data_IF_232575331073
#
_entry.id   IF_232575331073
#
_cell.length_a   1.000
_cell.length_b   1.000
_cell.length_c   1.000
_cell.angle_alpha   90.00
_cell.angle_beta   90.00
_cell.angle_gamma   90.00
#
_symmetry.space_group_name_H-M   'P 1'
#
loop_
_entity.id
_entity.type
_entity.pdbx_description
1 polymer ?
#
# COMPACT_ATOMS: atom_id res chain seq x y z
N UNK A 1 12.12 2.05 2.19
CA UNK A 1 10.64 1.63 3.01
C UNK A 1 9.23 2.50 2.61
N UNK A 2 8.58 1.77 1.66
CA UNK A 2 7.19 2.44 1.26
C UNK A 2 5.89 1.78 1.39
N UNK A 3 5.23 2.47 2.46
CA UNK A 3 3.62 1.51 2.88
C UNK A 3 2.40 2.15 2.46
N UNK A 4 2.24 1.77 1.59
CA UNK A 4 0.74 2.72 0.93
C UNK A 4 -0.42 2.67 1.99
N UNK A 5 -0.80 4.21 2.21
CA UNK A 5 -1.75 4.30 3.50
C UNK A 5 -3.03 3.24 3.42
N UNK A 6 -3.64 2.83 2.06
CA UNK A 6 -4.41 2.09 2.21
C UNK A 6 -4.35 0.62 3.04
N UNK A 7 -3.04 0.39 2.91
CA UNK A 7 -2.98 -1.07 4.02
C UNK A 7 -2.62 -0.80 5.67
N UNK A 8 -3.04 0.94 5.89
CA UNK A 8 -3.03 0.71 7.67
C UNK A 8 -4.47 0.63 7.88
N UNK A 9 -4.53 -0.47 8.70
CA UNK A 9 -5.93 -1.19 9.38
C UNK A 9 -6.21 0.24 10.79
N UNK A 10 -5.60 0.85 11.12
CA UNK A 10 -6.06 1.55 12.54
C UNK A 10 -4.78 2.46 12.65
N UNK A 11 -4.77 3.87 12.72
CA UNK A 11 -3.99 5.00 13.08
C UNK A 11 -4.49 5.38 14.32
N UNK A 12 -3.85 4.84 15.33
CA UNK A 12 -3.11 5.36 16.81
C UNK A 12 -2.60 6.87 16.46
N UNK A 13 -3.39 7.92 16.90
CA UNK A 13 -2.64 9.32 16.79
C UNK A 13 -2.12 9.33 18.51
N UNK A 14 -2.41 9.18 19.52
CA UNK A 14 -2.30 9.34 20.40
C UNK A 14 -0.31 8.54 21.43
N UNK A 15 -0.70 7.25 20.56
CA UNK A 15 0.47 6.47 20.95
C UNK A 15 1.43 6.94 19.22
N UNK A 16 0.88 7.66 18.46
CA UNK A 16 1.63 7.84 17.23
C UNK A 16 2.04 6.75 16.72
N UNK A 17 1.43 5.64 16.62
CA UNK A 17 1.24 4.20 16.21
C UNK A 17 0.64 3.75 15.06
N UNK A 18 0.89 3.31 14.18
CA UNK A 18 0.08 2.46 12.74
C UNK A 18 0.27 0.95 13.05
N UNK A 19 -1.39 0.71 12.77
CA UNK A 19 -1.80 -0.78 13.01
C UNK A 19 -1.49 -1.19 11.63
N UNK A 20 -1.04 -2.35 11.03
CA UNK A 20 -1.50 -3.02 9.77
C UNK A 20 -1.48 -4.33 10.15
N UNK A 21 -2.17 -4.95 8.92
CA UNK A 21 -1.73 -6.58 9.15
C UNK A 21 -0.60 -6.78 8.13
N UNK A 22 0.13 -5.89 7.98
CA UNK A 22 1.58 -6.03 7.06
C UNK A 22 3.11 -6.64 8.53
N UNK A 23 3.48 -7.87 7.65
CA UNK A 23 4.34 -7.94 9.00
C UNK A 23 5.50 -7.16 9.01
N UNK A 24 6.35 -6.71 9.98
CA UNK A 24 7.13 -6.17 9.94
C UNK A 24 8.36 -6.60 8.81
N UNK A 25 8.55 -7.67 8.76
CA UNK A 25 9.65 -8.59 7.35
C UNK A 25 9.04 -8.36 6.37
N UNK A 26 7.99 -8.34 5.91
CA UNK A 26 7.48 -7.68 4.57
C UNK A 26 7.70 -6.09 4.37
N UNK A 27 7.57 -5.36 5.48
CA UNK A 27 7.84 -3.61 5.30
C UNK A 27 9.27 -3.74 4.97
N UNK A 28 10.08 -4.04 5.71
CA UNK A 28 11.44 -4.28 5.65
C UNK A 28 12.41 -4.65 4.05
N UNK A 29 11.83 -5.66 3.57
CA UNK A 29 11.66 -6.05 2.45
C UNK A 29 11.23 -5.47 1.34
N UNK A 30 10.44 -4.44 1.36
CA UNK A 30 9.95 -3.19 0.43
C UNK A 30 11.21 -3.29 -0.61
N UNK A 31 10.74 -3.11 -1.77
CA UNK A 31 11.50 -2.45 -3.15
C UNK A 31 11.95 -0.83 -2.48
N UNK A 32 13.31 -0.72 -2.29
CA UNK A 32 14.00 1.08 -2.06
C UNK A 32 13.72 1.39 -3.71
N UNK A 33 12.86 2.46 -3.67
CA UNK A 33 13.19 3.48 -4.92
C UNK A 33 12.92 5.01 -4.27
N UNK A 34 13.64 6.00 -5.13
CA UNK A 34 14.05 6.95 -5.40
C UNK A 34 12.75 8.02 -6.24
N UNK A 35 12.02 6.90 -7.24
CA UNK A 35 10.82 7.92 -7.47
C UNK A 35 9.49 6.59 -7.85
N UNK A 36 8.58 7.46 -7.29
CA UNK A 36 7.72 6.83 -7.35
C UNK A 36 6.61 7.15 -8.02
N UNK A 37 6.94 6.15 -9.10
CA UNK A 37 5.98 6.10 -10.51
C UNK A 37 4.45 4.70 -10.18
N UNK A 38 3.63 5.06 -11.07
CA UNK A 38 3.01 4.39 -11.26
C UNK A 38 3.69 2.38 -11.94
N UNK A 39 4.69 2.44 -12.47
CA UNK A 39 5.02 1.28 -12.42
C UNK A 39 5.97 0.64 -11.30
N UNK A 40 6.11 1.69 -10.28
CA UNK A 40 6.65 0.89 -9.13
C UNK A 40 5.71 1.09 -8.12
N UNK A 41 4.99 1.72 -8.10
CA UNK A 41 3.53 1.22 -7.10
C UNK A 41 3.02 0.05 -7.58
N UNK A 42 2.79 -0.29 -9.12
CA UNK A 42 2.14 -1.87 -9.37
C UNK A 42 3.50 -3.07 -9.19
N UNK A 43 4.80 -2.38 -9.05
CA UNK A 43 5.54 -3.64 -8.90
C UNK A 43 5.86 -3.67 -6.98
N UNK A 44 5.24 -2.78 -6.25
CA UNK A 44 4.71 -2.42 -4.42
C UNK A 44 3.42 -3.55 -4.75
N UNK A 45 2.20 -3.16 -5.27
CA UNK A 45 1.04 -3.58 -5.11
C UNK A 45 1.35 -5.31 -4.98
N UNK A 46 2.63 -5.65 -6.53
CA UNK A 46 2.69 -6.79 -6.47
C UNK A 46 3.23 -7.85 -5.55
N UNK A 47 4.43 -6.88 -4.90
CA UNK A 47 5.18 -7.36 -3.89
C UNK A 47 4.80 -8.12 -2.71
N UNK A 48 3.16 -7.19 -2.16
CA UNK A 48 2.79 -7.16 -1.45
C UNK A 48 1.07 -8.34 -1.25
N UNK A 49 1.18 -8.47 -2.83
CA UNK A 49 -0.05 -9.00 -3.01
C UNK A 49 -1.03 -8.40 -3.00
N UNK A 50 -0.96 -7.41 -2.77
CA UNK A 50 -2.30 -6.34 -2.56
C UNK A 50 -3.09 -5.48 -3.99
N UNK A 51 -4.33 -5.59 -4.00
CA UNK A 51 -4.58 -5.11 -5.23
C UNK A 51 -4.62 -3.75 -4.97
N UNK A 52 -4.40 -3.14 -6.72
CA UNK A 52 -4.22 -1.71 -6.81
C UNK A 52 -5.48 -0.68 -6.77
N UNK A 53 -5.72 0.27 -6.35
CA UNK A 53 -6.40 1.03 -5.95
C UNK A 53 -7.75 1.98 -6.86
N UNK A 54 -6.39 1.99 -8.05
CA UNK A 54 -6.43 1.71 -9.54
C UNK A 54 -7.61 0.55 -9.83
N UNK A 55 -8.05 -0.73 -9.19
CA UNK A 55 -8.65 -1.41 -9.64
C UNK A 55 -10.15 -0.89 -9.67
N UNK A 56 -10.83 -0.12 -8.33
CA UNK A 56 -11.56 -0.11 -8.72
C UNK A 56 -12.81 1.22 -9.12
N UNK A 57 -11.82 1.96 -9.54
CA UNK A 57 -12.50 3.22 -10.49
C UNK A 57 -12.66 2.56 -12.13
N UNK A 58 -12.88 0.90 -12.30
CA UNK A 58 -12.95 0.60 -13.21
C UNK A 58 -14.96 -0.65 -13.09
N UNK A 59 -15.15 0.17 -12.05
CA UNK A 59 -16.31 -0.75 -11.27
C UNK A 59 -17.96 -0.18 -11.03
N UNK A 60 -17.82 1.87 -11.97
CA UNK A 60 -19.07 2.29 -11.66
C UNK A 60 -19.14 3.36 -12.54
N UNK A 61 -19.63 2.91 -13.91
CA UNK A 61 -20.57 4.09 -14.41
C UNK A 61 -21.60 3.18 -14.53
N UNK A 62 -23.27 4.18 -14.21
CA UNK A 62 -24.52 3.16 -14.69
C UNK A 62 -24.46 3.33 -15.88
N UNK A 63 -25.06 2.24 -16.48
CA UNK A 63 -26.02 2.06 -17.96
C UNK A 63 -27.05 1.85 -17.74
#
# INVERSE_FOLDING_TARGET
MLLATQWIDVIDWFASSVSTSLTREAIKASPESSLIDRAYEAKLHDFYQKSGYWIEEKGSGPA
#
